data_IF_871747342047
#
_entry.id   IF_871747342047
#
_cell.length_a   1.000
_cell.length_b   1.000
_cell.length_c   1.000
_cell.angle_alpha   90.00
_cell.angle_beta   90.00
_cell.angle_gamma   90.00
#
_symmetry.space_group_name_H-M   'P 1'
#
loop_
_entity.id
_entity.type
_entity.pdbx_description
1 polymer ?
#
# COMPACT_ATOMS: atom_id res chain seq x y z
N UNK A 1 -25.19 0.69 -5.23
CA UNK A 1 -24.03 0.01 -5.43
C UNK A 1 -23.49 -0.73 -4.24
N UNK A 2 -23.46 -1.61 -4.43
CA UNK A 2 -23.07 -2.58 -3.55
C UNK A 2 -22.27 -2.20 -2.16
N UNK A 3 -22.89 -3.20 -1.08
CA UNK A 3 -22.03 -2.01 0.54
C UNK A 3 -20.67 -2.12 0.22
N UNK A 4 -19.71 -3.37 -0.21
CA UNK A 4 -18.19 -3.28 -0.36
C UNK A 4 -17.33 -2.31 -1.21
N UNK A 5 -18.31 -1.86 -1.98
CA UNK A 5 -17.70 -0.45 -3.55
C UNK A 5 -17.75 0.53 -2.29
N UNK A 6 -18.74 0.95 -1.75
CA UNK A 6 -19.33 2.34 -0.94
C UNK A 6 -17.93 2.39 -0.08
N UNK A 7 -17.99 1.16 1.07
CA UNK A 7 -16.76 0.90 1.63
C UNK A 7 -15.34 1.33 0.99
N UNK A 8 -14.73 0.68 -0.35
CA UNK A 8 -13.82 0.45 -0.53
C UNK A 8 -13.65 2.65 -1.46
N UNK A 9 -14.79 3.32 -1.74
CA UNK A 9 -14.30 4.47 -1.86
C UNK A 9 -14.59 5.27 -0.88
N UNK A 10 -15.12 4.96 0.25
CA UNK A 10 -14.84 5.96 1.51
C UNK A 10 -13.63 5.88 2.06
N UNK A 11 -12.86 4.65 1.91
CA UNK A 11 -11.17 4.64 2.22
C UNK A 11 -10.85 4.84 1.63
N UNK A 12 -10.37 4.63 0.26
CA UNK A 12 -9.93 5.96 -1.22
C UNK A 12 -9.84 6.99 -0.65
N UNK A 13 -10.64 7.53 -0.54
CA UNK A 13 -11.38 9.26 -0.35
C UNK A 13 -10.69 9.57 0.88
N UNK A 14 -10.70 9.08 2.43
CA UNK A 14 -10.21 9.27 3.35
C UNK A 14 -8.45 8.97 3.24
N UNK A 15 -8.14 7.92 2.84
CA UNK A 15 -6.39 7.85 2.66
C UNK A 15 -6.09 9.23 1.67
N UNK A 16 -6.16 9.34 0.54
CA UNK A 16 -6.16 10.86 -0.07
C UNK A 16 -6.30 11.82 0.46
N UNK A 17 -7.51 12.07 1.67
CA UNK A 17 -7.58 13.47 1.92
C UNK A 17 -6.51 13.49 3.43
N UNK A 18 -6.00 12.47 3.87
CA UNK A 18 -4.64 12.74 4.45
C UNK A 18 -3.60 12.95 3.80
N UNK A 19 -3.57 12.98 2.78
CA UNK A 19 -1.89 13.22 1.91
C UNK A 19 -1.69 11.96 1.02
N UNK A 20 -2.05 10.72 0.85
CA UNK A 20 -1.66 10.21 -0.10
C UNK A 20 -1.55 10.37 -1.33
N UNK A 21 -0.96 10.07 -1.89
CA UNK A 21 -0.98 9.99 -3.63
C UNK A 21 -1.36 8.82 -4.46
N UNK A 22 -1.29 7.80 -4.11
CA UNK A 22 -2.06 7.03 -4.55
C UNK A 22 -2.54 5.97 -2.97
N UNK A 23 -3.20 5.53 -3.86
CA UNK A 23 -3.58 4.06 -2.62
C UNK A 23 -4.34 2.81 -3.31
N UNK A 24 -3.73 1.66 -3.29
CA UNK A 24 -4.28 0.41 -4.01
C UNK A 24 -5.31 -0.72 -3.04
N UNK A 25 -5.79 -1.35 -3.29
CA UNK A 25 -6.39 -2.72 -2.87
C UNK A 25 -6.75 -3.85 -3.49
N UNK A 26 -5.72 -4.97 -2.78
CA UNK A 26 -5.81 -5.98 -3.56
C UNK A 26 -6.22 -7.12 -2.07
N UNK A 27 -6.94 -8.39 -2.65
CA UNK A 27 -7.40 -9.75 -2.25
C UNK A 27 -6.52 -10.40 -1.73
N UNK A 28 -6.82 -11.31 -0.74
CA UNK A 28 -5.98 -11.80 -0.26
C UNK A 28 -5.56 -13.15 -1.18
N UNK A 29 -6.13 -13.16 -2.15
CA UNK A 29 -5.55 -14.40 -3.02
C UNK A 29 -4.46 -14.28 -3.90
N UNK A 30 -4.06 -13.15 -4.39
CA UNK A 30 -2.78 -12.36 -5.34
C UNK A 30 -1.32 -12.89 -3.94
N UNK A 31 -1.91 -13.17 -2.84
CA UNK A 31 -0.65 -14.01 -2.16
C UNK A 31 -0.94 -15.18 -1.76
N UNK A 32 -1.62 -16.11 -2.36
CA UNK A 32 -1.54 -16.99 -2.33
C UNK A 32 -0.14 -18.04 -2.94
N UNK A 33 0.45 -17.35 -3.23
CA UNK A 33 2.22 -18.06 -3.40
C UNK A 33 3.46 -17.16 -3.03
N UNK A 34 2.68 -16.13 -1.88
CA UNK A 34 3.54 -15.86 -0.78
C UNK A 34 4.68 -16.96 0.07
N UNK A 35 5.76 -16.59 -0.05
CA UNK A 35 6.89 -17.70 0.65
C UNK A 35 5.69 -18.10 2.29
N UNK A 36 6.56 -19.31 2.69
CA UNK A 36 5.66 -19.29 3.78
C UNK A 36 6.07 -18.36 5.05
N UNK A 37 5.09 -18.26 6.23
CA UNK A 37 5.00 -16.83 6.96
C UNK A 37 5.51 -15.24 6.75
N UNK A 38 4.87 -15.12 5.38
CA UNK A 38 4.65 -13.97 4.53
C UNK A 38 3.29 -13.88 4.02
N UNK A 39 2.41 -14.48 4.24
CA UNK A 39 1.17 -14.13 3.97
C UNK A 39 0.56 -13.14 4.55
N UNK A 40 -0.30 -12.38 4.11
CA UNK A 40 -1.25 -11.63 5.27
C UNK A 40 -1.77 -12.26 6.42
N UNK A 41 -2.31 -13.53 6.22
CA UNK A 41 -3.06 -14.02 7.51
C UNK A 41 -1.76 -14.17 8.53
N UNK A 42 -0.61 -14.56 8.18
CA UNK A 42 0.47 -14.76 8.88
C UNK A 42 0.60 -13.74 10.65
N UNK A 43 0.42 -12.84 10.04
CA UNK A 43 0.12 -11.72 10.82
C UNK A 43 -1.69 -11.16 11.32
N UNK A 44 -1.97 -11.22 10.58
CA UNK A 44 -3.47 -10.92 11.04
C UNK A 44 -4.45 -12.03 9.99
N UNK A 45 -4.92 -12.92 11.19
CA UNK A 45 -5.49 -14.22 10.42
C UNK A 45 -6.25 -14.20 9.68
N UNK A 46 -7.31 -13.43 9.99
CA UNK A 46 -9.21 -13.22 9.10
C UNK A 46 -9.22 -11.91 8.38
N UNK A 47 -7.39 -11.86 7.97
CA UNK A 47 -6.93 -10.55 6.62
C UNK A 47 -7.86 -10.85 5.68
N UNK A 48 -8.52 -10.15 4.60
CA UNK A 48 -9.50 -10.44 3.65
C UNK A 48 -8.60 -9.42 2.61
N UNK A 49 -7.90 -8.32 2.90
CA UNK A 49 -7.91 -7.31 1.76
C UNK A 49 -6.25 -6.56 2.19
N UNK A 50 -5.53 -6.11 1.66
CA UNK A 50 -4.41 -6.03 1.62
C UNK A 50 -4.67 -4.72 0.98
N UNK A 51 -4.55 -3.03 1.72
CA UNK A 51 -4.34 -1.88 1.00
C UNK A 51 -3.02 -1.39 1.38
N UNK A 52 -2.53 -0.87 0.09
CA UNK A 52 -0.98 -0.31 -0.29
C UNK A 52 -1.20 1.07 -0.26
N UNK A 53 -0.53 1.98 0.77
CA UNK A 53 -0.90 3.65 0.56
C UNK A 53 0.96 3.73 -0.12
N UNK A 54 0.98 4.74 -1.12
CA UNK A 54 1.77 5.73 -1.29
C UNK A 54 1.94 6.89 -1.07
N UNK A 55 3.22 7.53 -1.09
CA UNK A 55 3.35 8.77 -0.66
C UNK A 55 5.08 8.89 -1.56
N UNK A 56 4.86 9.83 -2.18
CA UNK A 56 5.62 10.46 -3.36
C UNK A 56 6.53 11.25 -2.59
N UNK A 57 8.07 11.17 -2.76
CA UNK A 57 9.17 11.74 -2.54
C UNK A 57 9.48 12.84 -3.09
N UNK A 58 9.70 14.12 -3.07
CA UNK A 58 10.32 15.13 -3.83
C UNK A 58 11.29 14.45 -4.74
N UNK A 59 11.36 14.47 -6.62
CA UNK A 59 12.44 14.18 -7.29
C UNK A 59 13.52 14.35 -6.62
N UNK A 60 13.98 15.54 -6.49
CA UNK A 60 15.19 16.50 -6.28
C UNK A 60 16.24 15.78 -5.47
N UNK A 61 15.15 14.72 -4.09
CA UNK A 61 15.80 14.16 -3.39
C UNK A 61 16.40 12.91 -3.48
N UNK A 62 15.39 12.14 -4.47
CA UNK A 62 15.34 10.99 -5.08
C UNK A 62 16.56 10.85 -5.95
N UNK A 63 16.55 11.69 -6.72
CA UNK A 63 18.01 12.07 -7.75
C UNK A 63 19.52 11.47 -7.12
N UNK A 64 19.74 12.11 -5.48
CA UNK A 64 20.99 11.98 -4.99
C UNK A 64 20.41 10.57 -4.08
N UNK A 65 20.65 9.75 -4.83
CA UNK A 65 20.70 7.80 -4.09
C UNK A 65 22.32 7.20 -4.67
N UNK A 66 22.93 7.14 -3.76
CA UNK A 66 24.35 6.55 -4.19
C UNK A 66 25.42 7.35 -2.61
N UNK A 67 27.19 6.87 -3.05
CA UNK A 67 27.53 7.25 -1.76
C UNK A 67 28.09 8.37 -1.95
N UNK A 68 28.06 9.24 -0.84
CA UNK A 68 28.76 10.95 -1.44
C UNK A 68 30.64 10.63 -1.29
N UNK A 69 30.84 10.26 -2.56
CA UNK A 69 32.16 9.78 -2.27
C UNK A 69 33.50 10.90 -1.91
N UNK A 70 33.31 12.18 -2.33
CA UNK A 70 33.59 13.33 -2.48
C UNK A 70 33.03 14.57 -1.60
N UNK A 71 33.45 15.62 -1.08
CA UNK A 71 33.23 17.14 -0.77
C UNK A 71 32.89 18.26 -2.14
#
# INVERSE_FOLDING_TARGET
>A
MKDGAKVTKEVETFVLDQGADLVGFASIDRFRNAPDGYRPQDYMRDAAVVISIAVGLARGICNIWGDYTKP
#
